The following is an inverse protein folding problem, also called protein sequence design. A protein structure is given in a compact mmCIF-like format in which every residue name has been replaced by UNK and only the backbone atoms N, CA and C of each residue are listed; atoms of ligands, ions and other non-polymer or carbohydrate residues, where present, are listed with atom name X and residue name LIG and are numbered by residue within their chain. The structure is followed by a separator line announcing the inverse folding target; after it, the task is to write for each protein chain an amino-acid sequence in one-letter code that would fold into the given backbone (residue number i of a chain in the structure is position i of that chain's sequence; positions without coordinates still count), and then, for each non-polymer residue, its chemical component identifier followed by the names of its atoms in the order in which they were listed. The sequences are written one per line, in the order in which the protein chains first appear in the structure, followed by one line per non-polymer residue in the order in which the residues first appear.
data_IF_197964372373
#
_entry.id   IF_197964372373
#
_cell.length_a   1.000
_cell.length_b   1.000
_cell.length_c   1.000
_cell.angle_alpha   90.00
_cell.angle_beta   90.00
_cell.angle_gamma   90.00
#
_symmetry.space_group_name_H-M   'P 1'
#
loop_
_entity.id
_entity.type
_entity.pdbx_description
1 polymer ?
#
# COMPACT_ATOMS: atom_id res chain seq x y z
N UNK A 1 25.85 7.24 39.84
CA UNK A 1 24.68 6.93 40.32
C UNK A 1 23.41 8.30 40.06
N UNK A 2 22.27 7.36 39.72
CA UNK A 2 21.14 8.39 39.74
C UNK A 2 20.82 9.36 38.87
N UNK A 3 20.01 9.19 38.33
CA UNK A 3 19.54 9.89 36.62
C UNK A 3 18.03 9.33 36.61
N UNK A 4 16.92 9.99 37.34
CA UNK A 4 15.26 10.32 37.35
C UNK A 4 15.05 9.59 36.19
N UNK A 5 14.02 9.22 36.45
CA UNK A 5 12.69 9.11 35.41
C UNK A 5 11.89 10.01 34.71
N UNK A 6 12.11 9.47 33.56
CA UNK A 6 11.04 10.25 32.62
C UNK A 6 10.24 8.83 32.06
N UNK A 7 8.81 9.25 32.64
CA UNK A 7 7.12 9.03 32.14
C UNK A 7 7.08 9.79 30.69
N UNK A 8 6.75 9.29 29.73
CA UNK A 8 5.99 9.93 29.03
C UNK A 8 4.42 8.96 28.47
N UNK A 9 4.15 8.79 29.16
CA UNK A 9 2.37 8.19 29.49
C UNK A 9 1.51 8.98 28.07
N UNK A 10 1.94 8.57 27.00
CA UNK A 10 0.96 9.15 26.02
C UNK A 10 -0.39 8.17 25.71
N UNK A 11 -1.76 8.49 26.52
CA UNK A 11 -3.24 7.86 26.26
C UNK A 11 -3.32 7.57 24.81
N UNK A 12 -3.96 6.60 24.65
CA UNK A 12 -5.10 6.42 23.63
C UNK A 12 -4.14 6.17 22.44
N UNK A 13 -3.89 5.11 22.17
CA UNK A 13 -4.31 3.58 20.77
C UNK A 13 -3.27 3.89 19.81
N UNK A 14 -1.83 4.86 20.01
CA UNK A 14 -0.81 4.61 18.74
C UNK A 14 0.04 3.99 18.73
N UNK A 15 0.16 3.31 17.45
CA UNK A 15 1.64 2.47 17.62
C UNK A 15 1.87 1.58 18.21
N UNK A 16 0.61 0.26 18.98
CA UNK A 16 1.02 -1.07 18.79
C UNK A 16 1.77 -2.00 17.98
N UNK A 17 2.76 -2.22 18.38
CA UNK A 17 3.08 -3.65 18.01
C UNK A 17 4.14 -4.20 16.42
N UNK A 18 4.73 -3.49 16.61
CA UNK A 18 5.93 -3.98 14.86
C UNK A 18 6.91 -4.07 15.78
N UNK A 19 7.29 -5.36 16.36
CA UNK A 19 8.42 -6.23 16.92
C UNK A 19 8.34 -7.17 16.20
N UNK A 20 9.79 -6.92 15.44
CA UNK A 20 11.08 -7.75 15.01
C UNK A 20 10.47 -9.02 14.94
N UNK A 21 10.91 -9.81 13.92
CA UNK A 21 12.42 -10.90 13.18
C UNK A 21 12.40 -11.29 11.96
N UNK A 22 13.43 -10.29 11.46
CA UNK A 22 13.39 -10.94 9.94
C UNK A 22 15.31 -10.08 9.38
N UNK A 23 16.29 -10.88 9.36
CA UNK A 23 17.46 -10.47 8.60
C UNK A 23 17.76 -10.23 7.27
N UNK A 24 16.19 -9.16 6.76
CA UNK A 24 16.69 -8.42 5.71
C UNK A 24 16.40 -7.18 5.46
N UNK A 25 17.67 -6.52 4.68
CA UNK A 25 18.00 -5.05 4.84
C UNK A 25 16.97 -4.84 3.83
N UNK A 26 16.90 -5.11 2.36
CA UNK A 26 16.23 -4.81 1.60
C UNK A 26 14.13 -4.43 2.08
N UNK A 27 13.66 -4.95 3.38
CA UNK A 27 12.88 -4.73 3.67
C UNK A 27 12.82 -3.78 5.30
N UNK A 28 13.77 -3.82 5.64
CA UNK A 28 13.98 -2.41 6.62
C UNK A 28 13.52 -1.09 5.87
N UNK A 29 14.74 -1.40 4.82
CA UNK A 29 14.94 -0.16 4.05
C UNK A 29 13.17 0.58 3.26
N UNK A 30 12.65 -0.49 2.87
CA UNK A 30 11.38 -0.28 2.29
C UNK A 30 10.30 0.17 3.78
N UNK A 31 10.46 -0.28 4.73
CA UNK A 31 9.83 0.04 5.88
C UNK A 31 10.50 1.43 6.48
N UNK A 32 11.38 2.07 6.22
CA UNK A 32 11.77 3.13 6.98
C UNK A 32 11.12 4.48 6.16
N UNK A 33 11.19 4.03 4.51
CA UNK A 33 10.18 5.24 3.85
C UNK A 33 9.08 4.80 3.48
N UNK A 34 8.57 3.67 3.68
CA UNK A 34 7.10 3.57 4.03
C UNK A 34 6.41 4.42 5.54
N UNK A 35 6.98 4.25 6.48
CA UNK A 35 6.55 5.40 7.80
C UNK A 35 7.16 6.54 7.42
N UNK A 36 8.04 6.79 7.21
CA UNK A 36 7.98 8.39 6.70
C UNK A 36 7.49 8.97 5.59
N UNK A 37 6.81 8.02 4.91
CA UNK A 37 6.04 9.08 3.51
C UNK A 37 4.35 8.76 4.44
N UNK A 38 4.67 7.44 5.43
CA UNK A 38 2.72 8.04 5.88
C UNK A 38 3.33 9.16 7.34
N UNK A 39 4.38 9.14 8.00
CA UNK A 39 4.40 10.41 8.81
C UNK A 39 4.67 11.75 8.54
N UNK A 40 4.54 11.88 6.85
CA UNK A 40 4.66 13.21 6.13
C UNK A 40 3.75 13.29 5.08
N UNK A 41 2.38 12.74 5.20
CA UNK A 41 1.79 12.33 4.19
C UNK A 41 1.55 12.70 2.92
N UNK A 42 2.40 12.09 2.84
CA UNK A 42 2.45 11.59 1.10
C UNK A 42 1.97 10.06 0.61
N UNK A 43 1.07 9.74 1.50
CA UNK A 43 0.30 8.67 0.94
C UNK A 43 -1.26 9.36 1.05
N UNK A 44 -1.45 8.64 -0.64
CA UNK A 44 -3.22 8.60 -0.42
C UNK A 44 -3.64 7.16 0.10
N UNK A 45 -4.36 7.28 0.92
CA UNK A 45 -5.13 6.24 1.53
C UNK A 45 -6.36 5.54 1.67
N UNK A 46 -6.87 5.03 1.60
CA UNK A 46 -8.16 4.44 0.86
C UNK A 46 -8.47 4.25 -0.15
N UNK A 47 -7.36 3.73 -1.91
CA UNK A 47 -7.75 3.33 -2.87
C UNK A 47 -8.35 2.07 -2.34
N UNK A 48 -8.96 1.70 -3.53
CA UNK A 48 -9.07 0.58 -3.62
C UNK A 48 -8.69 -0.62 -4.64
N UNK A 49 -7.87 -1.74 -4.38
CA UNK A 49 -8.01 -2.43 -5.85
C UNK A 49 -9.00 -3.54 -6.37
N UNK A 50 -8.80 -3.21 -7.66
CA UNK A 50 -10.36 -4.09 -8.07
C UNK A 50 -10.12 -4.79 -9.02
N UNK A 51 -8.54 -4.60 -9.76
CA UNK A 51 -8.49 -5.83 -10.87
C UNK A 51 -6.83 -5.77 -10.93
N UNK A 52 -6.31 -6.91 -10.79
CA UNK A 52 -4.69 -7.16 -10.86
C UNK A 52 -4.04 -8.60 -11.62
N UNK A 53 -3.48 -8.58 -12.40
CA UNK A 53 -2.41 -8.94 -13.10
C UNK A 53 -1.15 -9.21 -12.96
N UNK A 54 0.03 -10.12 -13.53
CA UNK A 54 1.27 -10.26 -13.16
C UNK A 54 1.86 -8.83 -13.80
N UNK A 55 1.37 -7.86 -14.58
CA UNK A 55 2.04 -6.93 -15.65
C UNK A 55 1.51 -5.52 -14.50
N UNK A 56 0.54 -5.79 -14.10
CA UNK A 56 -0.42 -4.08 -13.39
C UNK A 56 -1.94 -4.83 -12.95
N UNK A 57 -2.25 -3.17 -12.82
CA UNK A 57 -3.69 -3.60 -11.49
C UNK A 57 -4.43 -2.46 -12.26
N UNK A 58 -5.63 -2.42 -11.52
CA UNK A 58 -6.76 -1.13 -11.69
C UNK A 58 -6.99 -0.90 -9.88
N UNK A 59 -6.90 0.05 -9.84
CA UNK A 59 -7.25 0.50 -8.67
C UNK A 59 -8.06 2.06 -8.41
N UNK A 60 -9.45 2.02 -7.63
CA UNK A 60 -9.84 3.26 -7.24
C UNK A 60 -9.41 3.79 -6.10
N UNK A 61 -9.52 5.91 -6.90
CA UNK A 61 -8.97 6.81 -6.16
C UNK A 61 -9.58 7.58 -5.82
N UNK A 62 -10.09 8.23 -4.15
CA UNK A 62 -10.64 8.91 -3.64
C UNK A 62 -10.72 9.85 -4.48
N UNK A 63 -11.52 11.13 -5.16
CA UNK A 63 -11.29 12.09 -5.95
C UNK A 63 -10.60 13.20 -5.26
N UNK A 64 -10.75 13.31 -3.83
CA UNK A 64 -9.93 14.05 -3.41
C UNK A 64 -8.38 13.56 -3.40
N UNK A 65 -8.00 12.75 -3.89
CA UNK A 65 -6.28 12.52 -3.96
C UNK A 65 -6.30 12.69 -5.51
N UNK A 66 -6.65 12.69 -6.69
CA UNK A 66 -7.11 12.43 -8.02
C UNK A 66 -5.68 13.27 -8.64
N UNK A 67 -5.08 14.24 -7.53
CA UNK A 67 -3.12 14.18 -8.59
C UNK A 67 -2.54 12.99 -7.63
N UNK A 68 -2.39 11.95 -9.43
CA UNK A 68 -1.69 11.12 -8.89
C UNK A 68 -0.42 11.34 -9.96
N UNK A 69 0.60 10.96 -9.39
CA UNK A 69 2.21 10.87 -10.10
C UNK A 69 2.15 9.74 -10.87
N UNK A 70 2.31 10.09 -12.08
CA UNK A 70 3.01 8.74 -13.47
C UNK A 70 3.28 7.97 -12.90
N UNK A 71 4.44 8.21 -12.01
CA UNK A 71 5.15 6.80 -10.67
C UNK A 71 5.04 7.05 -9.71
N UNK A 72 4.64 5.95 -9.04
CA UNK A 72 4.63 5.47 -7.84
C UNK A 72 4.76 4.38 -6.78
N UNK A 73 5.13 4.33 -5.58
CA UNK A 73 4.79 2.89 -4.93
C UNK A 73 3.22 2.35 -4.32
N UNK A 74 2.93 1.68 -4.83
CA UNK A 74 1.63 0.90 -4.57
C UNK A 74 1.87 0.06 -3.59
N UNK A 75 1.27 0.30 -2.60
CA UNK A 75 1.02 -0.78 -1.38
C UNK A 75 -0.23 -1.09 -1.08
N UNK A 76 -0.06 -2.55 -1.16
CA UNK A 76 -1.13 -3.84 -1.27
C UNK A 76 -1.71 -4.28 0.38
N UNK A 77 -2.70 -4.22 0.68
CA UNK A 77 -2.67 -4.70 2.15
C UNK A 77 -3.48 -5.99 1.82
N UNK A 78 -3.24 -7.04 2.92
CA UNK A 78 -3.60 -8.08 2.86
C UNK A 78 -5.17 -8.09 2.94
N UNK A 79 -6.17 -9.29 1.91
CA UNK A 79 -7.28 -9.30 2.28
C UNK A 79 -7.78 -9.97 3.28
N UNK A 80 -7.13 -10.59 4.04
CA UNK A 80 -7.60 -11.29 5.44
C UNK A 80 -7.41 -10.27 6.54
N UNK A 81 -6.20 -9.34 6.41
CA UNK A 81 -6.07 -8.11 7.57
C UNK A 81 -6.08 -6.87 6.67
N UNK A 82 -6.41 -6.17 6.79
CA UNK A 82 -6.30 -4.81 5.95
C UNK A 82 -5.74 -3.93 7.18
N UNK A 83 -4.88 -4.56 7.93
CA UNK A 83 -3.49 -3.82 8.82
C UNK A 83 -2.45 -4.37 7.72
N UNK A 84 -2.29 -4.91 7.63
CA UNK A 84 -0.92 -5.70 7.39
C UNK A 84 -0.77 -5.70 5.33
N UNK A 85 0.24 -5.00 5.30
CA UNK A 85 0.94 -5.09 3.93
C UNK A 85 1.37 -5.97 3.35
N UNK A 86 0.46 -6.61 2.26
CA UNK A 86 1.77 -7.65 1.95
C UNK A 86 2.29 -7.79 0.48
N UNK A 87 2.46 -6.45 -0.03
CA UNK A 87 2.86 -5.78 -1.92
C UNK A 87 2.92 -4.69 -1.44
N UNK A 88 4.93 -4.39 -1.77
CA UNK A 88 5.14 -3.08 -1.70
C UNK A 88 5.79 -2.84 -3.51
N UNK A 89 4.78 -2.29 -4.20
CA UNK A 89 5.41 -2.47 -6.10
C UNK A 89 5.51 -1.13 -6.14
N UNK A 90 6.93 -1.19 -7.45
CA UNK A 90 6.64 0.48 -8.18
C UNK A 90 5.41 0.08 -9.37
N UNK A 91 5.20 0.96 -9.43
CA UNK A 91 4.06 0.88 -10.74
C UNK A 91 3.85 2.45 -11.53
N UNK A 92 3.50 2.09 -12.41
CA UNK A 92 3.50 3.48 -13.51
C UNK A 92 2.07 3.72 -13.79
N UNK A 93 1.22 4.75 -13.59
CA UNK A 93 0.15 4.93 -14.32
C UNK A 93 0.18 4.96 -16.15
N UNK A 94 -1.17 4.30 -16.12
CA UNK A 94 -0.84 4.02 -17.73
C UNK A 94 -2.17 4.67 -18.04
N UNK A 95 -3.35 4.97 -17.82
CA UNK A 95 -4.35 5.86 -18.26
C UNK A 95 -5.20 6.15 -16.49
N UNK A 96 -5.89 6.97 -16.65
CA UNK A 96 -6.82 7.72 -15.76
C UNK A 96 -7.89 7.47 -16.73
N UNK A 97 -9.12 7.32 -15.40
CA UNK A 97 -10.76 7.42 -15.92
C UNK A 97 -11.12 8.73 -14.64
N UNK A 98 -11.03 9.44 -14.90
CA UNK A 98 -11.34 10.84 -14.09
C UNK A 98 -13.22 10.93 -13.59
N UNK A 99 -13.90 10.49 -14.50
CA UNK A 99 -14.98 10.42 -14.80
C UNK A 99 -16.06 9.03 -14.36
N UNK A 100 -15.46 8.21 -13.72
CA UNK A 100 -15.95 6.80 -13.35
C UNK A 100 -16.86 7.55 -12.42
N UNK A 101 -16.75 7.41 -11.10
CA UNK A 101 -18.26 8.18 -10.19
C UNK A 101 -18.31 9.49 -9.56
N UNK A 102 -18.57 10.22 -9.29
CA UNK A 102 -18.44 11.19 -8.28
C UNK A 102 -17.94 11.80 -7.26
N UNK A 103 -17.50 10.44 -6.48
CA UNK A 103 -16.52 10.11 -5.39
C UNK A 103 -15.28 9.78 -6.23
N UNK A 104 -14.69 9.10 -6.83
CA UNK A 104 -14.07 8.26 -7.56
C UNK A 104 -13.32 8.03 -8.81
N UNK A 105 -12.10 8.02 -8.72
CA UNK A 105 -11.65 7.85 -9.84
C UNK A 105 -10.74 6.61 -10.13
N UNK A 106 -10.88 6.19 -11.68
CA UNK A 106 -10.21 4.59 -11.76
C UNK A 106 -8.66 5.33 -12.58
N UNK A 107 -7.88 4.11 -11.81
CA UNK A 107 -7.02 4.54 -12.43
C UNK A 107 -6.03 2.93 -13.12
N UNK A 108 -5.80 3.13 -13.86
CA UNK A 108 -4.89 1.70 -14.51
C UNK A 108 -3.55 1.39 -14.15
N UNK A 109 -2.40 0.93 -13.65
CA UNK A 109 -0.99 1.11 -13.38
C UNK A 109 -0.51 -0.25 -13.90
N UNK A 110 0.54 -0.29 -14.73
CA UNK A 110 1.96 -1.08 -15.04
C UNK A 110 2.66 -1.36 -14.00
N UNK A 111 3.34 -2.57 -13.44
CA UNK A 111 4.25 -2.94 -12.53
C UNK A 111 5.59 -2.41 -12.91
N UNK A 112 6.64 -2.27 -12.45
CA UNK A 112 8.32 -2.18 -13.18
C UNK A 112 9.35 -2.93 -11.13
N UNK A 113 9.88 -3.54 -11.98
CA UNK A 113 10.71 -4.12 -11.08
C UNK A 113 10.37 -5.66 -10.38
N UNK A 114 9.76 -6.67 -10.77
CA UNK A 114 9.28 -7.13 -10.30
C UNK A 114 10.24 -8.35 -9.98
N UNK A 115 10.05 -9.15 -8.73
CA UNK A 115 11.09 -10.03 -8.24
C UNK A 115 10.00 -11.80 -8.29
N UNK A 116 10.91 -12.33 -8.54
CA UNK A 116 9.91 -13.71 -8.04
C UNK A 116 8.88 -13.61 -7.16
N UNK A 117 9.52 -13.43 -6.03
CA UNK A 117 8.56 -12.95 -4.88
C UNK A 117 7.42 -12.49 -4.67
N UNK A 118 7.30 -11.68 -5.73
CA UNK A 118 6.37 -10.36 -5.91
C UNK A 118 5.56 -10.90 -6.74
N UNK A 119 5.68 -11.39 -8.22
CA UNK A 119 4.85 -12.53 -8.53
C UNK A 119 4.43 -13.56 -8.23
N UNK A 120 4.33 -14.31 -7.16
CA UNK A 120 4.13 -15.39 -6.10
C UNK A 120 3.19 -14.46 -5.87
N UNK A 121 3.39 -13.54 -5.00
CA UNK A 121 2.42 -13.05 -4.19
C UNK A 121 0.99 -12.26 -4.93
N UNK A 122 1.61 -12.05 -6.06
CA UNK A 122 0.47 -11.01 -7.35
C UNK A 122 -0.46 -12.67 -7.24
N UNK A 123 0.05 -13.83 -7.83
CA UNK A 123 -0.62 -14.91 -8.35
C UNK A 123 -1.87 -15.29 -7.23
N UNK A 124 -1.48 -15.05 -5.98
CA UNK A 124 -1.69 -15.38 -4.98
C UNK A 124 -3.52 -14.39 -5.09
N UNK A 125 -2.99 -13.29 -5.55
CA UNK A 125 -4.21 -12.02 -5.00
C UNK A 125 -5.03 -12.22 -6.46
N UNK A 126 -4.18 -12.77 -7.78
CA UNK A 126 -5.27 -13.19 -8.81
C UNK A 126 -6.47 -14.39 -8.35
N UNK A 127 -5.64 -15.21 -7.83
CA UNK A 127 -6.57 -16.53 -7.05
C UNK A 127 -7.55 -15.28 -6.10
N UNK A 128 -7.37 -15.00 -5.28
CA UNK A 128 -8.53 -14.45 -4.47
C UNK A 128 -9.48 -13.74 -4.82
N UNK A 129 -9.25 -12.76 -5.98
CA UNK A 129 -10.02 -12.19 -6.94
C UNK A 129 -10.85 -13.24 -7.65
N UNK A 130 -10.58 -14.31 -7.84
CA UNK A 130 -11.15 -15.03 -8.88
C UNK A 130 -11.95 -16.03 -7.58
N UNK A 131 -11.92 -16.27 -6.95
CA UNK A 131 -12.65 -17.21 -5.90
C UNK A 131 -13.35 -16.36 -4.68
N UNK A 132 -13.10 -15.12 -4.74
CA UNK A 132 -14.47 -14.25 -3.65
C UNK A 132 -15.10 -13.04 -4.14
N UNK A 133 -15.55 -13.04 -5.80
CA UNK A 133 -16.55 -12.23 -6.43
C UNK A 133 -16.26 -10.78 -6.42
N UNK A 134 -14.70 -10.85 -5.98
CA UNK A 134 -14.00 -8.88 -6.08
C UNK A 134 -14.03 -8.24 -4.48
N UNK A 135 -14.47 -9.40 -4.23
CA UNK A 135 -13.99 -8.74 -2.27
C UNK A 135 -12.90 -7.32 -2.21
N UNK A 136 -13.17 -6.06 -1.80
CA UNK A 136 -12.24 -5.48 -2.18
C UNK A 136 -11.00 -5.15 -1.28
N UNK A 137 -10.27 -5.42 -2.15
CA UNK A 137 -8.35 -4.87 -1.37
C UNK A 137 -7.94 -3.83 -1.25
N UNK A 138 -8.09 -3.55 0.41
CA UNK A 138 -7.64 -2.09 0.64
C UNK A 138 -6.02 -1.79 -0.08
N UNK A 139 -5.65 -0.84 -0.64
CA UNK A 139 -4.63 -0.55 -1.07
C UNK A 139 -4.10 1.38 -0.82
N UNK A 140 -3.20 1.36 -1.21
CA UNK A 140 -2.20 2.84 -0.61
C UNK A 140 -1.21 3.01 -1.54
N UNK A 141 -1.51 4.60 -1.89
CA UNK A 141 -0.40 4.99 -2.85
C UNK A 141 0.51 5.95 -1.96
N UNK A 142 1.63 5.64 -2.03
CA UNK A 142 2.82 6.44 -1.99
C UNK A 142 3.24 7.31 -3.18
N UNK A 143 3.07 8.49 -2.68
CA UNK A 143 3.98 9.64 -3.82
C UNK A 143 5.64 9.36 -3.24
N UNK A 144 6.28 9.43 -4.29
CA UNK A 144 7.63 9.59 -4.28
C UNK A 144 7.98 11.22 -4.20
#
# INVERSE_FOLDING_TARGET
MTGTACEIVANETTANEIYDRSDNSNLQVNRFNLLSSWLFGKISTGCTLVDISRDGCCILIPRKYSLINDSLKLVIMSPLDSRQAILVLSAQKRWQQSDYTDSQVRAGFEFAGLTHKDLRNIDTLVEHFRQNNAVPIHCNIVNG
#
